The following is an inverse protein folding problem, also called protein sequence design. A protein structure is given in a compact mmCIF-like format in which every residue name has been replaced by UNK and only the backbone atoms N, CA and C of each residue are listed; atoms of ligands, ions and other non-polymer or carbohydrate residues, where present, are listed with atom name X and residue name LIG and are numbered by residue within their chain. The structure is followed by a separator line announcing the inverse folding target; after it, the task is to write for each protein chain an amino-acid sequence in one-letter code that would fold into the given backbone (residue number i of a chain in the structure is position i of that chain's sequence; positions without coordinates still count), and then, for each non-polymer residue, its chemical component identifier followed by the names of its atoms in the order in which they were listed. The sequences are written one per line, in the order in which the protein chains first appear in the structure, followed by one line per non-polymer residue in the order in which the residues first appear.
data_IF_799602004918
#
_entry.id   IF_799602004918
#
_cell.length_a   1.000
_cell.length_b   1.000
_cell.length_c   1.000
_cell.angle_alpha   90.00
_cell.angle_beta   90.00
_cell.angle_gamma   90.00
#
_symmetry.space_group_name_H-M   'P 1'
#
loop_
_entity.id
_entity.type
_entity.pdbx_description
1 polymer ?
#
# COMPACT_ATOMS: atom_id res chain seq x y z
N UNK A 1 -7.76 3.46 -12.59
CA UNK A 1 -6.59 3.31 -11.38
C UNK A 1 -5.54 4.18 -11.33
N UNK A 2 -4.45 4.76 -12.24
CA UNK A 2 -4.26 5.43 -12.46
C UNK A 2 -4.16 7.20 -12.36
N UNK A 3 -5.38 7.86 -13.04
CA UNK A 3 -6.05 8.86 -12.52
C UNK A 3 -6.85 9.18 -11.62
N UNK A 4 -7.24 8.03 -10.97
CA UNK A 4 -8.02 7.99 -9.50
C UNK A 4 -6.61 8.02 -8.30
N UNK A 5 -5.85 7.04 -8.92
CA UNK A 5 -4.90 7.47 -7.57
C UNK A 5 -4.44 8.83 -7.86
N UNK A 6 -4.56 9.56 -8.59
CA UNK A 6 -3.55 11.15 -9.14
C UNK A 6 -4.44 11.73 -8.24
N UNK A 7 -5.81 11.89 -8.42
CA UNK A 7 -6.92 12.74 -7.89
C UNK A 7 -6.30 12.34 -6.20
N UNK A 8 -6.80 11.18 -5.74
CA UNK A 8 -6.60 11.13 -4.13
C UNK A 8 -5.10 11.84 -3.52
N UNK A 9 -4.41 11.37 -4.75
CA UNK A 9 -2.86 11.92 -3.56
C UNK A 9 -3.23 13.39 -3.80
N UNK A 10 -3.71 13.91 -4.44
CA UNK A 10 -3.54 15.16 -5.06
C UNK A 10 -3.95 16.25 -3.39
N UNK A 11 -4.89 15.50 -3.17
CA UNK A 11 -5.69 15.89 -2.18
C UNK A 11 -5.40 16.01 -0.44
N UNK A 12 -4.16 15.00 -0.72
CA UNK A 12 -3.20 14.64 0.85
C UNK A 12 -2.46 15.63 1.51
N UNK A 13 -2.29 16.15 2.55
CA UNK A 13 -1.31 17.22 2.91
C UNK A 13 -0.42 16.17 3.55
N UNK A 14 0.76 16.09 2.96
CA UNK A 14 1.87 15.18 3.45
C UNK A 14 3.32 15.71 1.97
N UNK A 15 4.48 15.79 2.87
CA UNK A 15 5.74 16.02 1.81
C UNK A 15 5.69 15.43 0.69
N UNK A 16 5.06 14.07 0.56
CA UNK A 16 5.41 12.84 0.18
C UNK A 16 4.45 11.95 0.60
N UNK A 17 3.42 11.28 -0.43
CA UNK A 17 2.47 10.35 -0.50
C UNK A 17 2.55 9.10 -1.85
N UNK A 18 2.78 8.10 -1.28
CA UNK A 18 2.54 6.96 -2.26
C UNK A 18 1.37 6.15 -1.89
N UNK A 19 0.64 5.25 -2.88
CA UNK A 19 0.01 4.46 -3.24
C UNK A 19 0.38 3.18 -3.76
N UNK A 20 0.60 2.40 -3.53
CA UNK A 20 1.52 0.96 -4.58
C UNK A 20 0.09 -0.24 -4.26
N UNK A 21 -0.50 -0.76 -5.26
CA UNK A 21 -1.53 -1.43 -5.52
C UNK A 21 -1.08 -3.08 -6.30
N UNK A 22 -0.66 -3.87 -5.84
CA UNK A 22 -0.90 -5.31 -6.29
C UNK A 22 -1.58 -6.23 -6.54
N UNK A 23 -1.38 -6.79 -7.72
CA UNK A 23 -2.00 -8.15 -7.92
C UNK A 23 -1.69 -9.07 -8.14
N UNK A 24 -2.13 -10.43 -7.82
CA UNK A 24 -1.17 -11.51 -7.74
C UNK A 24 -2.02 -12.49 -8.40
N UNK A 25 -2.24 -13.38 -9.37
CA UNK A 25 -2.93 -14.42 -10.10
C UNK A 25 -1.62 -15.60 -9.78
N UNK A 26 -2.07 -16.82 -8.88
CA UNK A 26 -1.30 -18.02 -8.87
C UNK A 26 -2.06 -19.15 -9.64
N UNK A 27 -1.23 -19.75 -10.69
CA UNK A 27 -1.87 -21.26 -10.91
C UNK A 27 -0.63 -22.26 -10.23
N UNK A 28 -1.41 -23.21 -10.14
CA UNK A 28 -0.32 -24.56 -9.97
C UNK A 28 -0.68 -25.78 -9.45
N UNK A 29 -0.20 -26.30 -10.95
CA UNK A 29 -0.45 -27.99 -11.10
C UNK A 29 1.26 -28.74 -10.54
N UNK A 30 0.74 -30.00 -9.92
CA UNK A 30 1.52 -30.74 -9.12
C UNK A 30 1.03 -32.14 -9.85
N UNK A 31 1.69 -33.03 -10.14
CA UNK A 31 1.78 -34.29 -10.19
C UNK A 31 3.01 -35.20 -9.92
N UNK A 32 2.40 -36.34 -9.64
CA UNK A 32 3.25 -37.28 -9.18
C UNK A 32 2.92 -38.42 -10.08
N UNK A 33 3.82 -38.61 -10.40
CA UNK A 33 4.00 -40.13 -11.94
C UNK A 33 2.79 -39.29 -12.78
N UNK A 34 1.57 -40.28 -12.87
CA UNK A 34 0.66 -40.49 -13.52
C UNK A 34 -0.80 -39.98 -12.76
N UNK A 35 -0.22 -39.37 -11.58
CA UNK A 35 -1.03 -38.63 -10.34
C UNK A 35 -1.26 -37.28 -10.05
N UNK A 36 -2.22 -36.09 -10.68
CA UNK A 36 -2.27 -35.14 -10.38
C UNK A 36 -2.83 -35.23 -8.58
N UNK A 37 -1.75 -34.14 -8.34
CA UNK A 37 -1.72 -34.08 -6.89
C UNK A 37 -2.65 -32.54 -6.19
N UNK A 38 -1.97 -31.82 -7.14
CA UNK A 38 -3.16 -30.64 -7.12
C UNK A 38 -3.55 -29.88 -8.43
N UNK A 39 -4.35 -28.86 -8.64
CA UNK A 39 -4.54 -27.79 -9.42
C UNK A 39 -5.46 -26.58 -8.89
N UNK A 40 -4.68 -26.14 -8.68
CA UNK A 40 -5.21 -24.65 -7.86
C UNK A 40 -5.15 -23.66 -9.05
N UNK A 41 -5.83 -22.23 -8.43
CA UNK A 41 -5.67 -21.15 -8.90
C UNK A 41 -6.32 -19.94 -7.66
N UNK A 42 -5.32 -19.14 -7.59
CA UNK A 42 -5.40 -18.37 -6.72
C UNK A 42 -5.21 -17.03 -7.29
N UNK A 43 -6.19 -15.65 -6.81
CA UNK A 43 -6.11 -14.59 -7.05
C UNK A 43 -5.74 -13.83 -5.53
N UNK A 44 -4.78 -13.44 -5.42
CA UNK A 44 -4.21 -12.31 -4.25
C UNK A 44 -4.43 -10.91 -4.46
N UNK A 45 -4.35 -9.73 -3.41
CA UNK A 45 -4.73 -8.30 -3.98
C UNK A 45 -4.52 -7.56 -2.95
N UNK A 46 -3.46 -6.84 -2.37
CA UNK A 46 -3.41 -5.76 -1.38
C UNK A 46 -2.70 -4.74 -1.83
N UNK A 47 -2.73 -3.29 -1.18
CA UNK A 47 -2.13 -2.17 -1.63
C UNK A 47 -1.12 -2.04 -0.01
N UNK A 48 -0.64 -0.95 -0.09
CA UNK A 48 -0.01 0.07 1.11
C UNK A 48 -0.09 1.46 0.50
N UNK A 49 -0.07 1.93 1.51
CA UNK A 49 0.00 3.87 1.38
C UNK A 49 1.58 4.12 2.33
N UNK A 50 1.97 4.57 1.83
CA UNK A 50 2.76 5.76 2.86
C UNK A 50 2.97 6.87 2.78
N UNK A 51 3.14 7.91 4.06
CA UNK A 51 2.73 9.23 3.45
C UNK A 51 3.97 9.45 4.29
N UNK A 52 4.88 10.74 3.92
CA UNK A 52 5.52 11.50 5.09
C UNK A 52 5.43 12.49 5.00
N UNK A 53 5.45 13.25 6.57
CA UNK A 53 4.98 14.67 7.36
C UNK A 53 6.05 15.16 8.06
N UNK A 54 6.18 16.06 7.66
CA UNK A 54 8.14 16.66 8.66
C UNK A 54 8.73 15.85 8.80
N UNK A 55 9.44 14.98 8.16
CA UNK A 55 10.36 14.21 8.03
C UNK A 55 9.71 12.83 8.92
N UNK A 56 8.75 12.62 9.00
CA UNK A 56 8.37 11.29 9.19
C UNK A 56 7.74 10.37 9.07
N UNK A 57 7.37 8.82 8.70
CA UNK A 57 6.37 8.19 7.70
C UNK A 57 5.76 7.56 9.22
N UNK A 58 4.46 7.45 7.55
CA UNK A 58 3.21 6.69 8.49
C UNK A 58 2.70 5.91 7.12
N UNK A 59 2.22 4.42 7.63
CA UNK A 59 2.17 3.40 6.61
C UNK A 59 0.80 3.13 6.66
N UNK A 60 -0.02 2.23 5.53
CA UNK A 60 -1.31 1.71 5.74
C UNK A 60 -1.57 0.80 4.69
N UNK A 61 -1.79 -0.10 5.16
CA UNK A 61 -2.20 -1.56 4.35
C UNK A 61 -3.57 -1.86 4.05
N UNK A 62 -4.02 -2.14 2.76
CA UNK A 62 -5.52 -2.45 2.63
C UNK A 62 -5.34 -3.83 1.50
N UNK A 63 -6.78 -4.14 1.26
CA UNK A 63 -7.15 -4.83 0.44
C UNK A 63 -8.28 -5.10 -0.68
N UNK A 64 -8.85 -3.77 0.29
CA UNK A 64 -9.90 -2.92 -1.26
C UNK A 64 -9.23 -1.99 -1.63
N UNK A 65 -9.13 -1.71 -2.94
CA UNK A 65 -8.85 0.18 -3.63
C UNK A 65 -9.84 1.15 -3.15
N UNK A 66 -11.48 0.85 -2.73
CA UNK A 66 -12.23 1.36 -2.26
C UNK A 66 -11.82 2.14 -0.91
N UNK A 67 -10.73 1.24 -0.11
CA UNK A 67 -10.12 1.95 1.28
C UNK A 67 -9.01 3.00 1.00
N UNK A 68 -8.32 3.22 -0.24
CA UNK A 68 -7.41 4.00 -0.52
C UNK A 68 -8.01 5.91 0.02
N UNK A 69 -8.76 5.98 0.09
CA UNK A 69 -9.07 7.09 0.48
C UNK A 69 -9.07 7.54 2.14
N UNK A 70 -9.56 6.33 2.66
CA UNK A 70 -9.60 6.34 4.40
C UNK A 70 -7.70 6.22 4.96
N UNK A 71 -7.16 4.98 4.06
CA UNK A 71 -6.19 4.80 4.13
C UNK A 71 -4.74 5.79 4.08
N UNK A 72 -4.81 6.43 2.72
CA UNK A 72 -4.36 7.89 2.73
C UNK A 72 -4.19 9.12 4.33
N UNK A 73 -5.79 9.40 4.60
CA UNK A 73 -5.97 9.90 5.24
C UNK A 73 -5.47 9.14 7.22
N UNK A 74 -5.42 8.09 7.46
CA UNK A 74 -4.26 7.51 8.30
C UNK A 74 -3.61 7.38 8.00
N UNK A 75 -2.22 6.54 6.91
CA UNK A 75 -0.88 6.69 7.17
C UNK A 75 -0.84 8.47 7.30
N UNK A 76 -1.29 9.71 6.63
CA UNK A 76 -1.18 10.89 7.03
C UNK A 76 -0.62 11.30 8.45
N UNK A 77 -2.18 10.77 9.27
CA UNK A 77 -2.38 11.63 10.55
C UNK A 77 -1.03 10.30 11.29
N UNK A 78 -0.79 9.41 11.38
CA UNK A 78 0.39 8.33 11.41
C UNK A 78 1.57 8.95 11.71
N UNK A 79 1.68 9.55 10.49
CA UNK A 79 2.90 10.41 10.21
C UNK A 79 3.44 11.60 10.73
N UNK A 80 1.78 12.39 10.87
CA UNK A 80 1.93 13.94 11.58
C UNK A 80 1.96 13.68 13.02
N UNK A 81 1.47 12.34 13.64
CA UNK A 81 2.28 12.02 15.14
C UNK A 81 3.27 11.91 15.29
N UNK A 82 3.85 10.97 14.71
CA UNK A 82 5.29 10.89 14.99
C UNK A 82 6.23 12.08 14.53
N UNK A 83 5.61 12.96 13.79
CA UNK A 83 6.56 14.10 13.41
C UNK A 83 7.13 14.92 14.36
N UNK A 84 5.77 14.90 15.69
CA UNK A 84 6.08 15.24 17.06
C UNK A 84 6.89 14.62 17.96
N UNK A 85 7.78 13.85 17.62
CA UNK A 85 8.19 12.82 18.38
C UNK A 85 9.76 12.68 17.79
N UNK A 86 9.98 12.68 16.62
CA UNK A 86 11.48 12.25 15.84
C UNK A 86 12.57 13.69 15.96
N UNK A 87 13.51 13.47 16.37
CA UNK A 87 14.58 13.72 16.43
C UNK A 87 15.65 14.10 15.14
N UNK A 88 15.57 12.82 13.90
CA UNK A 88 16.25 13.07 13.32
C UNK A 88 15.26 13.04 11.77
N UNK A 89 15.02 14.01 11.17
CA UNK A 89 14.02 14.21 10.21
C UNK A 89 14.35 13.30 9.09
N UNK A 90 13.93 12.86 8.23
CA UNK A 90 13.69 11.95 6.80
C UNK A 90 13.51 13.07 5.71
N UNK A 91 13.94 13.15 4.56
CA UNK A 91 14.69 14.44 3.39
C UNK A 91 14.61 12.99 2.45
N UNK A 92 13.59 12.70 1.36
CA UNK A 92 13.69 12.60 0.31
C UNK A 92 15.10 13.42 -0.27
N UNK A 93 15.53 12.46 -0.94
CA UNK A 93 17.05 12.97 -1.80
C UNK A 93 16.73 13.60 -3.35
#
# INVERSE_FOLDING_TARGET
MREYLREELGKVPADYAEVRWEEVQRSRVQFQRDQLLALEASKEAGGIVRALVDGAWGIAVFTDPGEIPARLREATELARTAARRIRDRISLA
#
